data_IF_853820540967
#
_entry.id   IF_853820540967
#
_cell.length_a   1.000
_cell.length_b   1.000
_cell.length_c   1.000
_cell.angle_alpha   90.00
_cell.angle_beta   90.00
_cell.angle_gamma   90.00
#
_symmetry.space_group_name_H-M   'P 1'
#
loop_
_entity.id
_entity.type
_entity.pdbx_description
1 polymer ?
#
# COMPACT_ATOMS: atom_id res chain seq x y z
N UNK A 1 14.31 7.99 -11.96
CA UNK A 1 13.43 8.02 -11.16
C UNK A 1 12.15 6.18 -11.47
N UNK A 2 11.98 5.72 -12.31
CA UNK A 2 12.03 4.61 -13.03
C UNK A 2 12.43 3.46 -12.63
N UNK A 3 13.68 3.23 -13.24
CA UNK A 3 14.33 2.66 -12.50
C UNK A 3 14.61 2.15 -11.21
N UNK A 4 14.51 3.25 -10.46
CA UNK A 4 14.80 3.33 -9.03
C UNK A 4 13.31 2.47 -8.43
N UNK A 5 12.13 2.57 -8.77
CA UNK A 5 11.48 1.91 -8.25
C UNK A 5 10.82 0.91 -8.80
N UNK A 6 11.21 0.51 -9.94
CA UNK A 6 11.59 -1.31 -10.82
C UNK A 6 12.84 -1.86 -9.48
N UNK A 7 13.79 -1.31 -9.40
CA UNK A 7 15.13 -2.16 -8.48
C UNK A 7 14.44 -2.16 -7.00
N UNK A 8 13.53 -1.27 -6.70
CA UNK A 8 12.85 -1.25 -5.27
C UNK A 8 11.63 -2.03 -5.51
N UNK A 9 10.95 -2.40 -6.28
CA UNK A 9 9.90 -3.37 -6.85
C UNK A 9 10.65 -5.21 -6.58
N UNK A 10 11.55 -5.17 -7.10
CA UNK A 10 12.29 -6.32 -7.55
C UNK A 10 13.76 -6.81 -5.93
N UNK A 11 13.50 -5.61 -5.04
CA UNK A 11 14.31 -5.73 -4.00
C UNK A 11 13.54 -7.26 -3.33
N UNK A 12 14.61 -7.87 -2.57
CA UNK A 12 14.01 -8.75 -1.87
C UNK A 12 12.91 -8.38 -0.50
N UNK A 13 12.10 -8.60 0.14
CA UNK A 13 11.53 -8.25 1.56
C UNK A 13 12.31 -7.87 2.42
N UNK A 14 13.78 -8.54 2.83
CA UNK A 14 14.31 -7.69 4.00
C UNK A 14 14.70 -6.44 3.45
N UNK A 15 15.10 -5.71 2.59
CA UNK A 15 15.60 -4.60 2.15
C UNK A 15 14.53 -3.78 2.06
N UNK A 16 13.69 -4.15 1.91
CA UNK A 16 12.13 -3.26 1.90
C UNK A 16 11.55 -3.18 3.29
N UNK A 17 11.55 -4.16 4.07
CA UNK A 17 11.42 -3.88 5.61
C UNK A 17 12.35 -2.59 5.97
N UNK A 18 13.98 -2.94 5.59
CA UNK A 18 15.00 -1.78 6.32
C UNK A 18 14.32 -0.35 5.53
N UNK A 19 14.73 -0.17 4.57
CA UNK A 19 14.27 0.99 3.94
C UNK A 19 13.11 1.67 4.58
N UNK A 20 11.79 0.69 4.81
CA UNK A 20 10.17 1.51 5.46
C UNK A 20 11.02 1.76 7.21
N UNK A 21 11.75 0.95 7.88
CA UNK A 21 12.00 1.43 9.39
C UNK A 21 12.63 2.48 8.84
N UNK A 22 13.80 2.96 8.32
CA UNK A 22 15.05 3.50 8.53
C UNK A 22 14.23 5.07 7.87
N UNK A 23 13.08 5.26 6.58
CA UNK A 23 12.34 6.14 6.52
C UNK A 23 11.27 6.66 7.82
N UNK A 24 10.76 5.66 8.42
CA UNK A 24 9.87 6.19 9.47
C UNK A 24 10.93 6.45 10.65
N UNK A 25 12.03 6.29 10.88
CA UNK A 25 12.81 6.65 11.96
C UNK A 25 13.35 8.10 12.15
N UNK A 26 13.48 8.26 10.71
CA UNK A 26 14.08 9.81 9.86
C UNK A 26 13.04 10.18 9.93
N UNK A 27 11.32 10.14 9.91
CA UNK A 27 10.41 11.08 9.74
C UNK A 27 10.42 11.34 11.24
N UNK A 28 9.83 10.29 12.59
CA UNK A 28 9.24 10.70 13.24
C UNK A 28 10.33 11.76 14.37
N UNK A 29 11.31 12.20 14.00
CA UNK A 29 11.77 13.00 14.85
C UNK A 29 11.21 14.54 14.65
N UNK A 30 11.05 14.73 12.92
CA UNK A 30 10.42 15.71 12.39
C UNK A 30 9.08 15.96 12.79
N UNK A 31 8.55 14.74 13.04
CA UNK A 31 6.74 14.98 13.71
C UNK A 31 6.79 15.21 14.92
N UNK A 32 7.53 15.00 15.58
CA UNK A 32 7.36 15.43 17.06
C UNK A 32 7.59 16.54 17.20
N UNK A 33 8.72 17.21 16.60
CA UNK A 33 8.91 18.35 16.35
C UNK A 33 7.66 19.42 16.19
N UNK A 34 7.10 18.77 14.87
CA UNK A 34 6.20 19.52 14.04
C UNK A 34 4.90 19.49 15.35
N UNK A 35 4.38 18.25 15.98
CA UNK A 35 3.71 19.15 17.50
C UNK A 35 3.70 19.78 18.17
N UNK A 36 5.36 20.10 18.19
CA UNK A 36 5.70 21.16 20.02
C UNK A 36 5.18 22.28 18.88
N UNK A 37 5.92 22.74 17.24
CA UNK A 37 5.60 23.77 16.80
C UNK A 37 3.79 24.31 16.86
N UNK A 38 3.33 23.42 16.57
CA UNK A 38 1.86 23.41 16.60
C UNK A 38 1.41 23.84 17.56
N UNK A 39 1.43 23.11 18.91
CA UNK A 39 1.24 23.37 19.88
C UNK A 39 1.46 24.79 20.28
N UNK A 40 2.52 25.04 20.44
CA UNK A 40 2.76 26.35 20.77
C UNK A 40 2.68 27.87 19.44
N UNK A 41 2.06 27.27 18.19
CA UNK A 41 2.19 27.97 17.57
C UNK A 41 3.32 29.11 16.62
N UNK A 42 4.75 27.96 17.21
CA UNK A 42 5.82 29.00 17.07
C UNK A 42 6.43 28.40 15.96
N UNK A 43 7.03 28.32 15.34
CA UNK A 43 8.24 27.04 14.24
C UNK A 43 9.61 27.80 13.93
N UNK A 44 9.77 29.21 15.02
CA UNK A 44 11.35 29.15 15.16
C UNK A 44 11.81 28.03 15.90
N UNK A 45 13.04 28.07 15.24
CA UNK A 45 14.24 26.33 15.47
C UNK A 45 14.29 26.96 17.52
N UNK A 46 14.31 28.15 18.04
CA UNK A 46 14.92 28.14 19.33
C UNK A 46 13.86 28.01 20.01
N UNK A 47 12.80 27.25 19.67
CA UNK A 47 11.36 26.62 20.69
C UNK A 47 11.99 25.19 20.79
N UNK A 48 12.56 24.64 20.53
CA UNK A 48 13.15 22.66 21.02
C UNK A 48 14.45 22.59 20.93
N UNK A 49 15.25 23.49 22.03
CA UNK A 49 17.14 23.38 21.90
C UNK A 49 17.38 21.70 22.07
N UNK A 50 16.35 21.22 23.28
CA UNK A 50 16.69 19.71 24.00
C UNK A 50 16.52 18.78 23.06
N UNK A 51 15.31 18.68 22.19
CA UNK A 51 14.45 18.05 21.30
C UNK A 51 15.32 16.47 20.85
N UNK A 52 16.69 17.15 20.17
CA UNK A 52 17.35 16.33 19.54
C UNK A 52 17.81 14.91 20.35
N UNK A 53 17.87 14.81 21.35
CA UNK A 53 18.36 13.38 22.05
C UNK A 53 16.71 13.30 22.58
N UNK A 54 15.82 13.62 23.00
CA UNK A 54 14.79 12.99 23.36
C UNK A 54 13.88 12.26 22.03
N UNK A 55 13.74 13.17 20.96
CA UNK A 55 13.03 12.74 19.91
C UNK A 55 14.06 11.79 19.23
N UNK A 56 15.06 10.90 19.19
CA UNK A 56 15.65 9.62 18.41
C UNK A 56 15.23 8.76 19.69
N UNK A 57 14.79 8.95 21.13
CA UNK A 57 14.38 7.88 21.90
C UNK A 57 12.86 7.50 21.74
N UNK A 58 11.92 8.84 21.53
CA UNK A 58 10.64 9.17 21.10
C UNK A 58 10.38 7.98 19.79
N UNK A 59 11.36 8.38 18.34
CA UNK A 59 11.15 7.22 17.19
C UNK A 59 11.69 5.88 17.48
N UNK A 60 12.74 5.47 18.55
CA UNK A 60 12.98 4.36 18.25
C UNK A 60 11.76 3.55 19.17
N UNK A 61 11.48 3.72 20.24
CA UNK A 61 9.82 3.40 20.85
C UNK A 61 8.90 3.21 19.78
N UNK A 62 8.30 4.10 18.89
CA UNK A 62 7.31 4.04 18.21
C UNK A 62 8.03 3.05 16.61
N UNK A 63 8.93 2.92 16.31
CA UNK A 63 9.59 1.73 15.58
C UNK A 63 9.72 0.52 16.01
N UNK A 64 9.96 0.29 17.44
CA UNK A 64 9.37 -0.62 18.50
C UNK A 64 7.94 -1.12 18.57
N UNK A 65 7.51 -0.39 18.70
CA UNK A 65 5.54 -0.62 18.48
C UNK A 65 5.04 -0.90 17.46
N UNK A 66 5.78 -0.43 16.52
CA UNK A 66 5.33 -0.73 14.71
C UNK A 66 5.88 -2.71 14.43
N UNK A 67 6.80 -2.32 14.92
CA UNK A 67 7.45 -3.92 14.87
C UNK A 67 7.04 -5.03 15.93
N UNK A 68 6.70 -4.59 16.53
CA UNK A 68 5.48 -5.69 17.44
C UNK A 68 4.24 -5.84 17.23
N UNK A 69 3.82 -5.14 16.25
CA UNK A 69 2.80 -4.96 15.92
C UNK A 69 2.82 -5.78 14.59
N UNK A 70 3.65 -5.56 13.90
CA UNK A 70 4.26 -6.66 12.44
C UNK A 70 3.59 -5.56 11.49
N UNK A 71 3.42 -4.67 11.45
CA UNK A 71 3.40 -3.25 10.66
C UNK A 71 4.18 -3.55 9.07
N UNK A 72 5.73 -3.54 9.78
CA UNK A 72 6.77 -4.01 8.64
C UNK A 72 6.62 -5.39 7.64
N UNK A 73 5.65 -5.97 8.56
CA UNK A 73 5.84 -7.45 7.75
C UNK A 73 4.67 -7.03 6.36
N UNK A 74 3.52 -6.51 6.56
CA UNK A 74 2.56 -5.98 5.68
C UNK A 74 3.34 -5.36 4.24
N UNK A 75 3.72 -6.11 3.40
CA UNK A 75 4.37 -5.70 2.23
C UNK A 75 3.27 -5.21 1.41
N UNK A 76 3.04 -4.29 0.55
CA UNK A 76 2.68 -3.64 -0.61
C UNK A 76 0.96 -4.09 -0.90
N UNK A 77 0.71 -5.73 -0.20
CA UNK A 77 -0.07 -6.52 -0.91
C UNK A 77 -1.66 -6.46 -0.63
N UNK A 78 -1.58 -5.65 0.41
CA UNK A 78 -3.21 -6.20 1.28
C UNK A 78 -3.41 -5.17 2.00
N UNK A 79 -4.08 -3.59 1.93
CA UNK A 79 -5.09 -2.83 2.84
C UNK A 79 -6.70 -3.66 3.11
N UNK A 80 -5.70 -4.63 4.41
CA UNK A 80 -6.86 -5.37 5.16
C UNK A 80 -7.20 -4.56 6.55
N UNK A 81 -8.69 -4.84 6.76
CA UNK A 81 -8.91 -4.17 8.12
C UNK A 81 -8.10 -4.50 9.54
N UNK A 82 -7.38 -5.60 9.54
CA UNK A 82 -6.32 -6.09 10.39
C UNK A 82 -5.06 -5.19 10.55
N UNK A 83 -4.71 -5.03 9.04
CA UNK A 83 -3.63 -3.41 9.14
C UNK A 83 -3.74 -2.52 9.82
N UNK A 84 -4.88 -1.96 9.10
CA UNK A 84 -5.73 -0.67 10.40
C UNK A 84 -5.61 -0.81 11.47
N UNK A 85 -6.67 -1.85 11.83
CA UNK A 85 -6.48 -2.21 13.69
C UNK A 85 -4.59 -2.34 14.17
N UNK A 86 -3.87 -3.08 13.45
CA UNK A 86 -2.62 -3.22 14.10
C UNK A 86 -2.16 -1.88 13.77
N UNK A 87 -2.28 -1.21 13.23
CA UNK A 87 -1.85 0.42 13.47
C UNK A 87 -1.95 1.49 14.23
N UNK A 88 -3.48 1.09 14.65
CA UNK A 88 -4.42 1.26 15.69
C UNK A 88 -3.81 0.96 17.09
N UNK A 89 -3.49 -0.15 17.29
CA UNK A 89 -2.95 -0.86 18.47
C UNK A 89 -1.68 -0.19 18.72
N UNK A 90 -0.38 -0.35 17.27
CA UNK A 90 0.98 -0.09 17.80
C UNK A 90 0.80 1.73 17.84
N UNK A 91 0.30 2.60 17.44
CA UNK A 91 -0.14 4.22 18.04
C UNK A 91 -0.72 4.14 19.25
N UNK A 92 -1.68 3.18 19.96
CA UNK A 92 -1.95 3.22 21.15
C UNK A 92 -0.83 3.13 22.13
N UNK A 93 -0.26 1.86 21.87
CA UNK A 93 1.08 1.17 22.38
C UNK A 93 2.41 2.70 22.47
N UNK A 94 2.21 3.03 21.63
CA UNK A 94 3.57 3.97 21.68
C UNK A 94 2.98 5.76 22.55
N UNK A 95 1.65 5.73 22.08
CA UNK A 95 0.87 6.78 23.14
C UNK A 95 1.21 6.43 24.48
N UNK A 96 0.90 5.21 25.50
CA UNK A 96 0.75 4.47 26.39
C UNK A 96 1.92 4.84 26.73
N UNK A 97 3.69 4.43 25.97
CA UNK A 97 4.98 4.15 26.10
C UNK A 97 5.30 5.40 26.88
N UNK A 98 4.60 6.79 25.78
CA UNK A 98 5.35 8.27 26.17
C UNK A 98 4.82 8.36 27.19
N UNK A 99 3.61 8.29 27.50
CA UNK A 99 2.77 9.01 28.88
C UNK A 99 3.89 8.23 30.18
N UNK A 100 3.89 6.79 30.08
CA UNK A 100 4.70 6.29 30.91
C UNK A 100 6.09 6.25 30.97
N UNK A 101 6.93 6.94 30.28
CA UNK A 101 8.33 7.53 29.83
C UNK A 101 8.14 9.00 30.76
N UNK A 102 7.34 9.92 30.33
CA UNK A 102 7.05 11.29 31.22
C UNK A 102 6.82 10.87 32.44
N UNK A 103 6.16 10.25 32.96
CA UNK A 103 5.93 10.09 34.51
C UNK A 103 7.22 9.17 35.21
N UNK A 104 8.01 8.17 34.63
CA UNK A 104 9.20 7.81 35.26
C UNK A 104 9.85 8.67 35.40
N UNK A 105 10.40 9.42 34.12
CA UNK A 105 11.29 10.54 33.83
C UNK A 105 11.15 12.04 34.61
N UNK A 106 10.09 12.43 35.15
CA UNK A 106 9.62 13.15 35.99
C UNK A 106 8.98 14.56 34.72
N UNK A 107 9.81 14.13 33.55
CA UNK A 107 9.56 14.74 32.35
C UNK A 107 8.32 15.65 31.78
N UNK A 108 8.62 16.84 32.22
CA UNK A 108 7.25 17.73 32.00
C UNK A 108 7.08 17.73 30.60
N UNK A 109 6.45 16.85 29.96
CA UNK A 109 5.46 16.48 28.78
C UNK A 109 4.08 16.71 28.61
N UNK A 110 3.86 17.68 27.66
CA UNK A 110 2.20 18.42 27.64
C UNK A 110 1.55 17.00 27.16
N UNK A 111 0.46 17.07 27.99
CA UNK A 111 -0.30 16.14 27.66
C UNK A 111 -1.25 15.47 26.47
N UNK A 112 -1.01 16.91 25.70
CA UNK A 112 -1.92 16.98 24.32
C UNK A 112 -0.35 16.20 23.13
N UNK A 113 1.28 16.54 23.45
CA UNK A 113 2.00 16.04 22.69
C UNK A 113 2.07 14.66 21.74
N UNK A 114 1.83 13.88 22.99
CA UNK A 114 1.87 12.30 22.98
C UNK A 114 0.85 11.92 22.12
N UNK A 115 -0.52 12.14 22.25
CA UNK A 115 -1.62 12.01 21.57
C UNK A 115 -1.48 12.90 20.23
N UNK A 116 -1.22 14.22 19.65
CA UNK A 116 -0.78 14.60 18.44
C UNK A 116 0.16 14.44 17.76
N UNK A 117 1.08 13.80 18.64
CA UNK A 117 2.10 12.35 18.06
C UNK A 117 1.83 11.46 17.05
N UNK A 118 0.84 10.28 18.06
CA UNK A 118 0.09 9.24 17.69
C UNK A 118 -0.67 9.54 16.89
N UNK A 119 -1.37 11.00 16.42
CA UNK A 119 -2.57 10.92 15.24
C UNK A 119 -1.56 10.69 14.34
N UNK A 120 -0.99 11.80 14.30
CA UNK A 120 0.47 12.16 12.95
C UNK A 120 0.90 10.95 12.67
N UNK A 121 1.95 10.38 13.97
CA UNK A 121 2.33 8.49 13.56
C UNK A 121 1.48 7.68 12.20
N UNK A 122 -0.11 7.95 13.00
CA UNK A 122 -1.11 6.61 12.46
C UNK A 122 -1.31 7.05 10.97
N UNK A 123 -1.60 8.67 10.70
CA UNK A 123 -1.50 9.41 9.25
C UNK A 123 -0.22 9.21 8.53
N UNK A 124 0.74 9.57 9.03
CA UNK A 124 1.86 8.94 8.21
C UNK A 124 2.32 7.81 7.89
N UNK A 125 2.23 6.40 8.57
CA UNK A 125 2.44 5.31 8.16
C UNK A 125 1.31 4.87 7.58
N UNK A 126 0.02 5.14 7.51
CA UNK A 126 -1.32 5.12 6.58
C UNK A 126 -0.66 5.79 5.18
N UNK A 127 -0.31 6.93 5.67
CA UNK A 127 0.06 7.81 3.86
C UNK A 127 1.39 7.58 3.39
N UNK A 128 2.32 7.27 3.48
CA UNK A 128 3.58 6.77 3.12
C UNK A 128 3.32 4.93 2.79
N UNK A 129 3.09 4.22 3.19
CA UNK A 129 2.34 3.07 3.06
C UNK A 129 1.41 3.04 1.60
N UNK A 130 0.22 3.75 1.53
CA UNK A 130 -0.56 4.24 0.61
C UNK A 130 0.32 4.31 -0.60
N UNK A 131 0.83 5.80 -0.71
CA UNK A 131 1.90 6.50 -1.21
C UNK A 131 2.64 5.31 -2.46
N UNK A 132 3.53 4.54 -1.41
CA UNK A 132 4.52 3.32 -2.36
C UNK A 132 3.84 2.24 -2.56
N UNK A 133 2.76 1.91 -2.18
CA UNK A 133 1.81 0.83 -3.32
C UNK A 133 1.35 1.43 -4.28
N UNK A 134 0.96 2.59 -4.50
CA UNK A 134 0.17 3.29 -5.44
C UNK A 134 1.46 3.64 -6.98
N UNK A 135 2.56 3.76 -6.03
CA UNK A 135 3.95 4.18 -7.25
C UNK A 135 4.12 2.28 -7.34
N UNK A 136 4.31 1.53 -6.66
CA UNK A 136 4.86 0.62 -7.08
C UNK A 136 3.62 -0.25 -7.96
N UNK A 137 2.34 -0.50 -7.83
CA UNK A 137 1.28 -0.58 -8.88
C UNK A 137 1.67 0.09 -9.91
N UNK A 138 1.70 1.44 -10.04
CA UNK A 138 1.89 2.70 -11.20
C UNK A 138 3.42 2.22 -12.10
N UNK A 139 4.00 1.79 -11.79
CA UNK A 139 5.54 1.68 -12.51
C UNK A 139 5.51 0.28 -12.96
N UNK A 140 4.90 -0.86 -12.17
CA UNK A 140 4.89 -2.35 -12.70
C UNK A 140 3.73 -2.49 -13.40
N UNK A 141 2.58 -1.68 -13.44
CA UNK A 141 1.17 -1.93 -14.56
C UNK A 141 2.06 -1.25 -16.16
N UNK A 142 2.63 0.10 -15.93
CA UNK A 142 3.01 0.13 -16.93
C UNK A 142 3.78 -0.22 -17.92
N UNK A 143 4.81 -1.08 -17.57
CA UNK A 143 5.59 -2.03 -18.23
C UNK A 143 5.09 -3.79 -18.62
N UNK A 144 3.55 -3.72 -17.99
CA UNK A 144 3.96 -5.67 -18.40
C UNK A 144 2.18 -5.17 -19.54
N UNK A 145 2.71 -5.43 -21.02
CA UNK A 145 1.38 -5.63 -21.73
C UNK A 145 0.71 -6.76 -20.78
N UNK A 146 -0.82 -6.77 -21.01
CA UNK A 146 -2.03 -7.67 -20.28
C UNK A 146 -1.41 -8.36 -21.56
N UNK A 147 -1.48 -9.58 -21.09
CA UNK A 147 -1.93 -11.00 -21.48
C UNK A 147 -3.66 -11.01 -22.47
N UNK A 148 -3.69 -10.57 -23.80
CA UNK A 148 -4.80 -11.36 -24.24
C UNK A 148 -5.39 -12.73 -24.34
N UNK A 149 -6.49 -12.59 -24.07
CA UNK A 149 -7.09 -14.09 -23.70
C UNK A 149 -8.32 -13.91 -24.40
N UNK A 150 -8.80 -15.16 -24.73
CA UNK A 150 -9.90 -15.98 -25.26
C UNK A 150 -10.51 -16.40 -24.34
N UNK A 151 -11.98 -16.56 -23.49
CA UNK A 151 -12.48 -17.05 -23.11
C UNK A 151 -13.44 -18.29 -23.72
N UNK A 152 -13.40 -19.56 -23.41
CA UNK A 152 -14.06 -20.74 -23.82
C UNK A 152 -15.03 -21.12 -23.37
N UNK A 153 -16.69 -20.85 -23.65
CA UNK A 153 -17.61 -20.88 -23.42
C UNK A 153 -18.23 -19.17 -22.48
N UNK A 154 -19.37 -18.73 -23.35
CA UNK A 154 -20.12 -17.31 -23.03
C UNK A 154 -21.03 -17.50 -22.28
N UNK A 155 -21.11 -18.72 -21.82
CA UNK A 155 -21.86 -18.90 -20.73
C UNK A 155 -21.89 -18.37 -19.65
N UNK A 156 -22.83 -18.14 -18.19
CA UNK A 156 -22.44 -17.95 -16.87
C UNK A 156 -21.34 -18.18 -16.64
N UNK A 157 -20.50 -19.61 -16.63
CA UNK A 157 -19.06 -19.55 -15.98
C UNK A 157 -18.55 -18.67 -16.39
N UNK A 158 -18.53 -18.70 -17.85
CA UNK A 158 -17.26 -17.60 -18.31
C UNK A 158 -17.89 -16.50 -18.25
N UNK A 159 -18.70 -16.00 -18.35
CA UNK A 159 -18.75 -14.47 -17.55
C UNK A 159 -18.62 -14.36 -16.64
N UNK A 160 -18.46 -15.26 -15.27
CA UNK A 160 -17.95 -14.90 -14.13
C UNK A 160 -16.65 -15.07 -14.77
N UNK A 161 -15.84 -16.05 -15.18
CA UNK A 161 -14.44 -15.42 -15.43
C UNK A 161 -14.16 -14.61 -15.99
N UNK A 162 -14.74 -14.15 -16.96
CA UNK A 162 -14.25 -12.81 -17.73
C UNK A 162 -14.43 -11.47 -16.65
N UNK A 163 -15.68 -11.53 -15.65
CA UNK A 163 -15.40 -10.29 -14.49
C UNK A 163 -14.43 -10.65 -13.75
N UNK A 164 -13.74 -11.36 -13.29
CA UNK A 164 -12.63 -11.98 -12.57
C UNK A 164 -11.10 -11.15 -13.25
N UNK A 165 -11.57 -11.71 -14.57
CA UNK A 165 -10.16 -11.20 -15.48
C UNK A 165 -10.10 -9.56 -15.97
N UNK A 166 -10.99 -9.14 -16.07
CA UNK A 166 -10.78 -7.56 -16.49
C UNK A 166 -10.53 -7.00 -15.40
N UNK A 167 -10.57 -7.37 -13.69
CA UNK A 167 -9.92 -6.39 -13.00
C UNK A 167 -8.56 -7.54 -12.70
N UNK A 168 -8.07 -8.59 -13.61
CA UNK A 168 -6.66 -9.03 -13.37
C UNK A 168 -5.66 -7.85 -14.24
N UNK A 169 -4.66 -7.84 -13.30
CA UNK A 169 -3.19 -7.10 -13.76
C UNK A 169 -2.71 -7.49 -15.01
N UNK A 170 -2.86 -9.21 -14.70
CA UNK A 170 -2.07 -9.64 -15.83
C UNK A 170 -2.85 -10.53 -17.30
N UNK A 171 -3.62 -10.25 -17.09
CA UNK A 171 -4.66 -11.06 -18.31
C UNK A 171 -5.90 -10.18 -18.58
N UNK A 172 -6.20 -10.33 -20.22
CA UNK A 172 -7.29 -9.73 -20.38
C UNK A 172 -8.03 -9.59 -21.56
N UNK A 173 -9.23 -10.45 -21.15
CA UNK A 173 -10.28 -11.06 -21.42
C UNK A 173 -10.75 -10.18 -22.89
N UNK A 174 -10.60 -10.53 -24.25
CA UNK A 174 -10.98 -9.59 -25.67
C UNK A 174 -12.15 -10.59 -26.23
N UNK A 175 -12.38 -11.69 -25.64
CA UNK A 175 -13.64 -12.50 -26.76
C UNK A 175 -13.79 -14.01 -26.01
N UNK A 176 -15.15 -13.93 -26.39
CA UNK A 176 -15.27 -15.64 -25.98
C UNK A 176 -15.21 -16.53 -27.51
N UNK A 177 -15.23 -17.84 -26.94
CA UNK A 177 -15.02 -18.61 -27.74
C UNK A 177 -16.22 -19.69 -27.42
N UNK A 178 -17.11 -19.98 -28.36
CA UNK A 178 -18.64 -20.74 -28.10
C UNK A 178 -18.92 -21.72 -29.11
N UNK A 179 -19.17 -22.88 -28.80
CA UNK A 179 -19.80 -23.98 -29.77
C UNK A 179 -21.24 -23.64 -30.44
N UNK A 180 -22.11 -22.77 -29.07
CA UNK A 180 -23.30 -22.57 -29.36
C UNK A 180 -23.55 -21.66 -30.69
N UNK A 181 -23.91 -21.98 -31.64
CA UNK A 181 -24.03 -20.97 -32.92
C UNK A 181 -24.90 -20.10 -32.27
N UNK A 182 -26.38 -20.55 -31.75
CA UNK A 182 -27.03 -18.95 -31.24
C UNK A 182 -26.49 -17.83 -30.31
N UNK A 183 -25.18 -17.86 -29.88
CA UNK A 183 -24.71 -17.23 -29.53
C UNK A 183 -23.34 -16.55 -30.03
N UNK A 184 -22.98 -17.05 -31.12
CA UNK A 184 -22.10 -16.66 -32.35
C UNK A 184 -22.85 -14.81 -32.96
N UNK A 185 -21.20 -13.93 -33.00
CA UNK A 185 -21.73 -12.82 -33.09
C UNK A 185 -22.22 -11.81 -31.76
N UNK A 186 -22.78 -12.25 -30.91
CA UNK A 186 -23.58 -11.72 -29.78
C UNK A 186 -22.30 -10.67 -28.94
N UNK A 187 -22.89 -9.86 -28.30
CA UNK A 187 -22.10 -9.39 -27.44
C UNK A 187 -22.80 -9.46 -26.17
N UNK A 188 -21.52 -10.10 -24.98
CA UNK A 188 -21.90 -10.77 -24.06
C UNK A 188 -20.49 -10.48 -22.87
N UNK A 189 -21.24 -9.33 -22.16
CA UNK A 189 -20.50 -8.33 -20.75
C UNK A 189 -19.50 -7.82 -21.64
N UNK A 190 -19.40 -7.41 -22.50
CA UNK A 190 -18.68 -6.22 -23.73
C UNK A 190 -17.67 -7.26 -24.30
N UNK A 191 -17.92 -8.44 -24.21
CA UNK A 191 -16.77 -9.28 -25.27
C UNK A 191 -17.85 -9.59 -26.23
N UNK A 192 -17.21 -10.06 -27.20
CA UNK A 192 -17.81 -10.49 -28.73
C UNK A 192 -17.34 -12.24 -29.08
N UNK A 193 -18.43 -12.74 -29.24
CA UNK A 193 -18.47 -14.26 -29.40
C UNK A 193 -18.20 -14.44 -30.59
N UNK A 194 -17.48 -15.83 -30.86
CA UNK A 194 -16.97 -16.20 -32.06
C UNK A 194 -17.33 -17.58 -31.74
N UNK A 195 -17.10 -18.24 -32.99
CA UNK A 195 -17.64 -19.77 -33.28
C UNK A 195 -15.83 -20.75 -32.54
N UNK A 196 -15.98 -21.31 -31.95
CA UNK A 196 -14.93 -22.31 -31.60
C UNK A 196 -14.16 -22.55 -33.12
N UNK A 197 -14.32 -22.45 -34.13
CA UNK A 197 -14.13 -23.16 -35.32
C UNK A 197 -13.40 -21.89 -35.92
N UNK A 198 -13.49 -20.93 -35.65
CA UNK A 198 -13.04 -19.68 -36.13
C UNK A 198 -11.93 -18.99 -35.49
N UNK A 199 -11.35 -20.34 -34.03
CA UNK A 199 -10.19 -19.38 -33.15
C UNK A 199 -9.58 -19.32 -33.50
N UNK A 200 -8.50 -19.82 -35.13
CA UNK A 200 -7.29 -19.99 -35.31
C UNK A 200 -7.45 -18.53 -35.92
N UNK A 201 -8.38 -18.05 -36.80
CA UNK A 201 -8.23 -16.89 -37.59
C UNK A 201 -8.59 -15.72 -36.53
N UNK A 202 -9.23 -15.66 -35.67
CA UNK A 202 -9.54 -14.78 -34.58
C UNK A 202 -8.32 -14.59 -33.98
N UNK A 203 -7.64 -15.74 -33.48
CA UNK A 203 -6.45 -15.49 -32.45
C UNK A 203 -5.33 -14.83 -33.48
N UNK A 204 -5.14 -14.85 -34.60
CA UNK A 204 -3.91 -14.13 -35.12
C UNK A 204 -4.68 -12.71 -35.69
N UNK A 205 -5.74 -12.29 -35.87
CA UNK A 205 -6.59 -11.10 -35.80
C UNK A 205 -6.42 -10.27 -34.56
N UNK A 206 -6.93 -10.69 -33.48
CA UNK A 206 -6.72 -10.39 -32.59
C UNK A 206 -5.78 -10.41 -31.43
N UNK A 207 -4.57 -10.92 -32.00
CA UNK A 207 -3.28 -11.43 -31.21
C UNK A 207 -3.54 -11.88 -29.44
N UNK A 208 -4.13 -13.06 -29.48
CA UNK A 208 -4.49 -13.81 -28.80
C UNK A 208 -3.55 -14.99 -28.75
N UNK A 209 -2.89 -14.72 -26.72
CA UNK A 209 -1.89 -15.47 -26.57
C UNK A 209 -2.04 -16.73 -25.69
#
# INVERSE_FOLDING_TARGET
>A
MKSTIINFASAPRKSKKIFLVLLDFVVFPALIRLCYAIRQFDFSAEVVPNLDFGSIWISLIAVIALSLARIYNYIVRTFNEAFIFQLGLATTLTVLALYALAYFTNAFIPTSIPLMFGFMMFAWVWVSRGVIRALVKYVLQADIPRKRIAIYGAGFAGQQVAAMLFNSDEHLPILFLDDDESLSGRNIGGLKVFKADEAQIVFTKHQVY
#
